data_IF_116386559690
#
_entry.id   IF_116386559690
#
_cell.length_a   1.000
_cell.length_b   1.000
_cell.length_c   1.000
_cell.angle_alpha   90.00
_cell.angle_beta   90.00
_cell.angle_gamma   90.00
#
_symmetry.space_group_name_H-M   'P 1'
#
loop_
_entity.id
_entity.type
_entity.pdbx_description
1 polymer ?
#
# COMPACT_ATOMS: atom_id res chain seq x y z
N UNK A 1 26.89 -6.18 5.72
CA UNK A 1 25.65 -7.19 5.85
C UNK A 1 26.18 -8.10 4.45
N UNK A 2 26.69 -9.50 4.55
CA UNK A 2 27.26 -9.74 3.77
C UNK A 2 27.41 -11.03 5.00
N UNK A 3 27.15 -12.29 3.50
CA UNK A 3 26.84 -13.49 3.82
C UNK A 3 28.57 -14.35 4.14
N UNK A 4 29.06 -14.79 4.40
CA UNK A 4 30.38 -15.38 4.84
C UNK A 4 30.83 -16.30 3.31
N UNK A 5 32.02 -16.26 3.21
CA UNK A 5 32.41 -16.65 2.22
C UNK A 5 32.48 -17.72 1.62
N UNK A 6 32.20 -18.51 2.72
CA UNK A 6 32.09 -20.36 2.91
C UNK A 6 31.23 -20.53 2.48
N UNK A 7 30.18 -19.92 2.30
CA UNK A 7 28.69 -19.93 1.28
C UNK A 7 28.63 -19.54 0.15
N UNK A 8 29.58 -18.61 -0.76
CA UNK A 8 29.76 -18.23 -1.85
C UNK A 8 28.83 -19.60 -3.10
N UNK A 9 29.15 -20.91 -2.84
CA UNK A 9 28.72 -21.70 -3.79
C UNK A 9 27.49 -22.15 -3.89
N UNK A 10 26.41 -21.45 -2.55
CA UNK A 10 25.10 -21.49 -2.27
C UNK A 10 24.37 -20.49 -2.92
N UNK A 11 25.30 -19.17 -2.79
CA UNK A 11 25.17 -17.54 -2.38
C UNK A 11 24.75 -17.66 -4.72
N UNK A 12 25.80 -18.11 -4.82
CA UNK A 12 25.93 -18.02 -6.71
C UNK A 12 24.78 -18.85 -7.56
N UNK A 13 24.14 -19.92 -6.88
CA UNK A 13 22.62 -20.30 -7.13
C UNK A 13 21.43 -19.68 -7.08
N UNK A 14 21.38 -18.36 -6.50
CA UNK A 14 20.56 -17.60 -5.88
C UNK A 14 20.45 -16.75 -6.67
N UNK A 15 19.27 -15.96 -7.09
CA UNK A 15 18.89 -14.36 -7.72
C UNK A 15 19.24 -13.40 -6.38
N UNK A 16 20.16 -12.47 -6.55
CA UNK A 16 20.31 -11.13 -6.07
C UNK A 16 19.48 -10.76 -4.56
N UNK A 17 17.89 -10.46 -5.48
CA UNK A 17 17.05 -10.10 -4.56
C UNK A 17 16.68 -11.04 -3.42
N UNK A 18 16.78 -12.55 -3.74
CA UNK A 18 16.75 -13.75 -2.52
C UNK A 18 17.71 -13.77 -1.53
N UNK A 19 19.28 -13.44 -2.21
CA UNK A 19 20.20 -13.44 -0.81
C UNK A 19 19.75 -11.98 -0.03
N UNK A 20 19.31 -11.03 -0.41
CA UNK A 20 18.84 -10.04 0.56
C UNK A 20 17.51 -10.36 1.81
N UNK A 21 16.99 -10.71 0.55
CA UNK A 21 15.36 -11.15 1.39
C UNK A 21 15.51 -12.18 2.59
N UNK A 22 16.84 -12.75 2.50
CA UNK A 22 17.24 -14.37 3.14
C UNK A 22 17.81 -13.74 4.21
N UNK A 23 19.06 -12.34 4.29
CA UNK A 23 19.54 -11.88 5.31
C UNK A 23 18.61 -11.11 6.17
N UNK A 24 17.86 -10.32 5.29
CA UNK A 24 16.75 -9.46 6.24
C UNK A 24 15.88 -10.50 6.93
N UNK A 25 15.65 -11.69 6.37
CA UNK A 25 14.68 -12.54 7.73
C UNK A 25 15.65 -13.21 8.90
N UNK A 26 16.42 -13.73 8.63
CA UNK A 26 17.66 -14.27 9.20
C UNK A 26 18.03 -13.38 10.53
N UNK A 27 18.12 -11.62 9.92
CA UNK A 27 18.49 -10.57 11.49
C UNK A 27 17.26 -10.24 11.54
N UNK A 28 15.83 -10.12 10.81
CA UNK A 28 14.93 -9.84 11.53
C UNK A 28 13.69 -10.78 11.74
N UNK A 29 13.99 -12.17 12.56
CA UNK A 29 13.18 -13.01 12.77
C UNK A 29 12.58 -12.81 14.40
N UNK A 30 11.01 -13.32 14.05
CA UNK A 30 10.56 -12.92 15.77
C UNK A 30 10.63 -13.50 16.82
N UNK A 31 11.46 -14.90 15.94
CA UNK A 31 12.67 -15.60 17.70
C UNK A 31 13.31 -15.97 16.59
N UNK A 32 14.69 -15.42 17.78
CA UNK A 32 16.38 -15.47 17.84
C UNK A 32 16.50 -14.65 16.48
N UNK A 33 15.91 -13.42 16.02
CA UNK A 33 16.91 -12.80 15.17
C UNK A 33 19.12 -12.88 15.54
N UNK A 34 19.11 -13.14 14.78
CA UNK A 34 20.68 -13.33 14.63
C UNK A 34 21.53 -11.90 14.56
N UNK A 35 22.01 -11.45 15.40
CA UNK A 35 22.73 -10.49 14.90
C UNK A 35 23.44 -10.76 13.68
N UNK A 36 24.47 -9.13 13.38
CA UNK A 36 24.85 -8.88 11.90
C UNK A 36 26.38 -9.80 12.03
N UNK A 37 26.80 -10.14 13.14
CA UNK A 37 28.61 -10.87 12.80
C UNK A 37 27.97 -12.13 13.33
N UNK A 38 26.86 -12.21 13.80
CA UNK A 38 26.26 -14.00 13.65
C UNK A 38 25.58 -14.60 12.65
N UNK A 39 25.34 -13.78 11.77
CA UNK A 39 24.69 -13.92 10.46
C UNK A 39 25.85 -13.93 9.20
N UNK A 40 26.90 -12.87 9.63
CA UNK A 40 28.31 -13.33 8.66
C UNK A 40 29.30 -14.22 8.78
N UNK A 41 29.25 -14.92 10.20
CA UNK A 41 29.64 -15.88 10.55
C UNK A 41 29.37 -17.60 10.30
N UNK A 42 30.45 -18.22 10.20
CA UNK A 42 30.17 -19.52 9.36
C UNK A 42 28.93 -20.51 10.42
N UNK A 43 27.80 -20.69 10.67
CA UNK A 43 26.97 -21.23 11.43
C UNK A 43 26.08 -22.62 10.67
N UNK A 44 26.01 -23.50 11.44
CA UNK A 44 25.41 -24.61 10.60
C UNK A 44 23.56 -24.68 10.25
N UNK A 45 23.20 -23.09 10.99
CA UNK A 45 22.10 -22.88 10.96
C UNK A 45 21.88 -22.24 9.46
N UNK A 46 22.76 -20.91 9.44
CA UNK A 46 22.60 -20.22 8.35
C UNK A 46 22.61 -21.23 6.83
N UNK A 47 23.65 -21.92 7.11
CA UNK A 47 24.06 -23.04 5.55
C UNK A 47 22.53 -24.19 5.45
N UNK A 48 21.42 -24.77 6.52
CA UNK A 48 20.73 -24.99 6.36
C UNK A 48 19.80 -24.11 5.88
N UNK A 49 19.24 -22.66 6.02
CA UNK A 49 18.53 -21.36 5.60
C UNK A 49 18.82 -21.55 4.19
N UNK A 50 20.28 -21.74 3.62
CA UNK A 50 20.49 -21.27 1.94
C UNK A 50 20.18 -22.45 1.52
N UNK A 51 20.83 -23.53 1.96
CA UNK A 51 20.82 -25.18 1.01
C UNK A 51 18.62 -25.15 1.09
N UNK A 52 18.00 -24.81 1.61
CA UNK A 52 16.54 -24.54 1.79
C UNK A 52 15.89 -23.67 0.87
N UNK A 53 16.66 -22.12 0.61
CA UNK A 53 16.02 -21.61 -0.36
C UNK A 53 16.72 -21.84 -1.68
N UNK A 54 18.00 -22.27 -1.77
CA UNK A 54 18.47 -22.94 -3.08
C UNK A 54 17.35 -23.95 -3.58
N UNK A 55 16.93 -24.87 -3.00
CA UNK A 55 16.14 -25.79 -3.22
C UNK A 55 14.50 -25.26 -3.47
N UNK A 56 14.64 -24.66 -2.82
CA UNK A 56 13.17 -24.06 -2.68
C UNK A 56 12.88 -23.52 -4.37
N UNK A 57 14.00 -22.41 -4.35
CA UNK A 57 14.36 -21.52 -5.65
C UNK A 57 14.69 -22.72 -7.34
N UNK A 58 15.35 -23.82 -7.26
CA UNK A 58 15.16 -24.66 -8.13
C UNK A 58 14.00 -25.94 -8.60
N UNK A 59 13.72 -25.87 -7.11
CA UNK A 59 12.17 -26.45 -7.54
C UNK A 59 10.85 -25.65 -7.94
N UNK A 60 10.82 -24.25 -7.90
CA UNK A 60 10.23 -23.40 -8.68
C UNK A 60 10.72 -22.96 -9.92
N UNK A 61 12.02 -23.39 -10.25
CA UNK A 61 12.32 -23.07 -11.51
C UNK A 61 12.49 -24.26 -12.55
N UNK A 62 11.98 -25.39 -11.98
CA UNK A 62 11.22 -26.69 -13.42
C UNK A 62 9.68 -25.62 -13.34
N UNK A 63 9.46 -25.80 -14.90
CA UNK A 63 8.64 -25.67 -15.71
C UNK A 63 7.54 -26.68 -14.70
N UNK A 64 5.79 -25.91 -14.22
CA UNK A 64 5.10 -27.21 -14.10
C UNK A 64 4.70 -27.54 -15.83
N UNK A 65 5.42 -28.67 -16.10
CA UNK A 65 5.09 -29.11 -17.36
C UNK A 65 4.44 -28.88 -18.67
N UNK A 66 5.16 -28.39 -19.64
CA UNK A 66 5.14 -28.56 -21.03
C UNK A 66 6.06 -29.07 -21.23
N UNK A 67 5.22 -30.37 -22.34
CA UNK A 67 6.02 -31.33 -22.87
C UNK A 67 6.72 -30.80 -24.15
N UNK A 68 7.36 -30.29 -24.56
CA UNK A 68 8.24 -30.38 -25.94
C UNK A 68 9.45 -31.15 -26.11
N UNK A 69 8.85 -32.22 -27.13
CA UNK A 69 9.80 -33.35 -27.44
C UNK A 69 11.31 -32.75 -27.86
N UNK A 70 11.94 -33.57 -27.31
CA UNK A 70 13.31 -33.05 -27.60
C UNK A 70 13.16 -33.87 -29.48
N UNK A 71 13.81 -33.51 -30.09
CA UNK A 71 13.33 -34.02 -31.66
C UNK A 71 14.77 -34.82 -31.71
N UNK A 72 14.50 -35.75 -31.48
CA UNK A 72 15.16 -37.28 -32.04
C UNK A 72 14.13 -38.27 -33.06
N UNK A 73 15.12 -38.25 -34.02
CA UNK A 73 14.44 -39.05 -35.50
C UNK A 73 14.53 -40.14 -34.90
N UNK A 74 12.81 -40.55 -35.97
CA UNK A 74 12.35 -42.34 -36.28
C UNK A 74 11.37 -42.99 -35.40
N UNK A 75 10.40 -43.17 -36.11
CA UNK A 75 9.36 -44.32 -35.68
C UNK A 75 7.82 -44.08 -35.13
N UNK A 76 6.66 -43.63 -36.35
CA UNK A 76 5.89 -44.57 -36.97
C UNK A 76 4.79 -45.01 -36.17
N UNK A 77 3.96 -44.56 -36.22
CA UNK A 77 2.60 -45.54 -36.00
C UNK A 77 1.91 -45.34 -34.96
N UNK A 78 0.23 -45.30 -35.05
CA UNK A 78 -0.62 -45.66 -34.67
C UNK A 78 -1.50 -45.17 -33.47
N UNK A 79 -2.45 -44.28 -33.52
CA UNK A 79 -4.06 -44.47 -33.15
C UNK A 79 -4.51 -44.25 -31.65
N UNK A 80 -5.53 -43.17 -31.54
CA UNK A 80 -6.55 -43.31 -30.59
C UNK A 80 -6.60 -43.05 -29.47
N UNK A 81 -6.95 -41.32 -29.22
CA UNK A 81 -7.21 -40.71 -28.09
C UNK A 81 -7.61 -39.91 -28.29
N UNK A 82 -9.09 -39.42 -28.61
CA UNK A 82 -10.23 -38.36 -27.96
C UNK A 82 -9.76 -37.60 -27.29
N UNK A 83 -9.23 -36.99 -27.29
CA UNK A 83 -9.19 -35.93 -26.00
C UNK A 83 -9.18 -34.28 -27.33
N UNK A 84 -10.41 -34.09 -27.34
CA UNK A 84 -10.66 -32.77 -27.74
C UNK A 84 -10.39 -31.95 -26.74
N UNK A 85 -9.29 -31.81 -26.41
CA UNK A 85 -9.09 -30.20 -25.95
C UNK A 85 -9.20 -29.34 -27.25
N UNK A 86 -9.80 -28.37 -26.83
CA UNK A 86 -10.12 -27.54 -28.03
C UNK A 86 -8.37 -26.57 -27.86
N UNK A 87 -7.72 -27.10 -28.45
CA UNK A 87 -6.62 -26.57 -29.19
C UNK A 87 -7.02 -24.97 -29.79
N UNK A 88 -7.45 -24.59 -29.05
CA UNK A 88 -7.58 -22.78 -29.12
C UNK A 88 -5.82 -22.53 -29.87
N UNK A 89 -6.06 -21.70 -30.89
CA UNK A 89 -4.99 -21.30 -31.66
C UNK A 89 -4.11 -20.05 -30.64
N UNK A 90 -2.77 -19.72 -30.80
CA UNK A 90 -1.97 -19.05 -30.11
C UNK A 90 -2.92 -17.56 -29.82
N UNK A 91 -3.43 -16.88 -31.71
CA UNK A 91 -4.10 -15.90 -31.81
C UNK A 91 -5.29 -15.84 -30.80
N UNK A 92 -6.18 -17.01 -30.46
CA UNK A 92 -7.40 -16.89 -30.06
C UNK A 92 -6.99 -16.61 -28.08
N UNK A 93 -5.74 -17.58 -28.02
CA UNK A 93 -5.66 -17.14 -26.55
C UNK A 93 -5.10 -15.52 -26.34
N UNK A 94 -4.15 -14.85 -27.06
CA UNK A 94 -3.94 -13.91 -27.27
C UNK A 94 -5.36 -12.66 -27.14
N UNK A 95 -5.91 -13.14 -28.34
CA UNK A 95 -7.59 -11.99 -28.10
C UNK A 95 -8.13 -12.25 -26.59
N UNK A 96 -8.26 -13.20 -26.24
CA UNK A 96 -8.98 -13.74 -25.09
C UNK A 96 -8.37 -12.75 -23.95
N UNK A 97 -7.01 -13.07 -23.83
CA UNK A 97 -5.65 -12.47 -22.65
C UNK A 97 -6.29 -10.77 -22.97
N UNK A 98 -5.53 -10.11 -24.20
CA UNK A 98 -6.00 -8.77 -24.42
C UNK A 98 -7.60 -8.15 -24.10
N UNK A 99 -9.05 -9.08 -24.76
CA UNK A 99 -9.88 -8.57 -24.00
C UNK A 99 -10.15 -8.97 -22.44
N UNK A 100 -9.95 -9.75 -22.23
CA UNK A 100 -9.83 -9.83 -20.46
C UNK A 100 -8.83 -8.80 -19.31
N UNK A 101 -7.74 -8.16 -20.33
CA UNK A 101 -7.14 -7.16 -19.64
C UNK A 101 -7.98 -5.81 -20.05
N UNK A 102 -8.45 -5.72 -21.16
CA UNK A 102 -8.88 -4.49 -21.45
C UNK A 102 -10.42 -4.44 -20.65
N UNK A 103 -11.17 -5.38 -20.45
CA UNK A 103 -12.42 -5.52 -19.50
C UNK A 103 -11.94 -4.69 -17.92
N UNK A 104 -10.75 -5.64 -17.97
CA UNK A 104 -10.46 -5.18 -16.18
C UNK A 104 -9.82 -3.29 -16.11
N UNK A 105 -9.18 -3.16 -17.20
CA UNK A 105 -8.52 -1.79 -17.38
C UNK A 105 -10.47 -0.64 -17.17
N UNK A 106 -11.20 -1.14 -17.96
CA UNK A 106 -12.23 -0.46 -17.95
C UNK A 106 -13.35 -0.49 -16.77
N UNK A 107 -13.47 -1.53 -16.38
CA UNK A 107 -13.91 -1.82 -14.32
C UNK A 107 -13.33 -1.28 -13.20
N UNK A 108 -11.88 -0.79 -13.72
CA UNK A 108 -11.13 -0.19 -12.51
C UNK A 108 -11.28 1.14 -12.59
N UNK A 109 -10.63 1.61 -13.92
CA UNK A 109 -10.95 3.24 -14.59
C UNK A 109 -12.53 3.77 -13.74
N UNK A 110 -13.51 2.95 -14.32
CA UNK A 110 -14.94 3.45 -13.59
C UNK A 110 -14.86 2.93 -12.36
N UNK A 111 -14.69 2.16 -11.73
CA UNK A 111 -14.72 2.08 -10.13
C UNK A 111 -13.98 3.54 -9.32
N UNK A 112 -12.72 3.77 -10.13
CA UNK A 112 -12.06 4.90 -9.21
C UNK A 112 -12.82 6.21 -9.42
N UNK A 113 -13.27 6.44 -10.86
CA UNK A 113 -14.03 7.75 -10.99
C UNK A 113 -15.78 7.53 -10.39
N UNK A 114 -16.30 6.27 -9.82
CA UNK A 114 -16.97 6.35 -9.11
C UNK A 114 -16.62 6.82 -7.68
N UNK A 115 -15.82 6.26 -6.86
CA UNK A 115 -15.10 6.57 -5.95
C UNK A 115 -14.34 7.53 -5.68
N UNK A 116 -13.99 8.04 -6.59
CA UNK A 116 -13.56 10.17 -6.84
C UNK A 116 -14.64 10.51 -6.62
N UNK A 117 -15.90 10.49 -6.98
CA UNK A 117 -16.94 11.54 -7.06
C UNK A 117 -17.45 11.32 -5.88
N UNK A 118 -18.20 10.18 -5.16
CA UNK A 118 -18.50 9.99 -4.05
C UNK A 118 -17.28 10.93 -2.98
N UNK A 119 -15.97 10.40 -2.86
CA UNK A 119 -15.09 11.06 -1.97
C UNK A 119 -15.38 12.60 -1.82
N UNK A 120 -15.35 13.07 -3.28
CA UNK A 120 -15.49 14.78 -3.64
C UNK A 120 -16.68 15.10 -2.83
N UNK A 121 -17.96 14.35 -3.13
CA UNK A 121 -18.96 14.59 -2.28
C UNK A 121 -19.49 15.10 -0.95
N UNK A 122 -18.81 13.65 -0.30
CA UNK A 122 -18.21 13.47 1.12
C UNK A 122 -17.34 14.45 1.90
N UNK A 123 -16.51 14.85 1.13
CA UNK A 123 -15.78 15.89 1.47
C UNK A 123 -16.27 17.57 1.41
N UNK A 124 -17.19 17.96 0.78
CA UNK A 124 -18.10 18.92 0.43
C UNK A 124 -19.45 19.17 1.48
N UNK A 125 -19.29 17.73 1.76
CA UNK A 125 -20.58 17.91 2.84
C UNK A 125 -19.77 18.73 4.49
N UNK A 126 -18.63 17.39 4.63
CA UNK A 126 -18.15 17.81 5.64
C UNK A 126 -17.50 19.42 6.26
N UNK A 127 -16.90 19.39 4.75
CA UNK A 127 -16.59 21.31 5.02
C UNK A 127 -17.46 22.21 5.13
N UNK A 128 -18.65 21.89 4.92
CA UNK A 128 -20.07 22.92 4.86
C UNK A 128 -20.56 22.65 5.92
N UNK A 129 -20.11 21.42 7.14
CA UNK A 129 -20.54 21.30 7.88
C UNK A 129 -19.83 21.64 9.20
N UNK A 130 -18.67 21.99 8.79
CA UNK A 130 -17.27 21.99 10.02
C UNK A 130 -17.86 23.97 9.57
N UNK A 131 -17.64 24.88 8.44
CA UNK A 131 -18.54 25.58 8.22
C UNK A 131 -18.95 26.16 8.92
N UNK A 132 -20.18 25.53 9.71
CA UNK A 132 -21.67 25.81 9.99
C UNK A 132 -21.13 25.84 12.03
N UNK A 133 -20.27 24.38 11.84
CA UNK A 133 -19.91 24.60 13.57
C UNK A 133 -19.15 25.44 13.63
N UNK A 134 -18.11 25.90 13.30
CA UNK A 134 -17.26 26.98 13.47
C UNK A 134 -18.33 28.20 13.81
N UNK A 135 -19.42 28.78 12.64
CA UNK A 135 -20.32 29.48 12.95
C UNK A 135 -20.81 29.62 14.48
N UNK A 136 -21.30 28.58 14.83
CA UNK A 136 -22.24 28.28 15.92
C UNK A 136 -21.41 28.20 17.19
N UNK A 137 -20.41 28.01 17.30
CA UNK A 137 -19.67 27.92 18.08
C UNK A 137 -18.97 29.15 18.50
N UNK A 138 -18.30 30.07 17.26
CA UNK A 138 -18.33 31.53 17.50
C UNK A 138 -18.99 32.23 17.82
N UNK A 139 -20.39 31.86 17.15
CA UNK A 139 -21.59 32.76 17.31
C UNK A 139 -21.94 32.62 19.49
N UNK A 140 -22.00 31.74 19.66
CA UNK A 140 -22.19 30.85 21.22
C UNK A 140 -21.20 31.71 22.12
N UNK A 141 -19.98 31.21 21.85
CA UNK A 141 -18.50 31.94 22.80
C UNK A 141 -19.03 33.86 22.99
N UNK A 142 -19.19 34.33 21.21
CA UNK A 142 -19.60 35.89 21.54
C UNK A 142 -20.68 35.99 22.48
N UNK A 143 -22.22 35.61 22.28
CA UNK A 143 -23.07 35.95 23.30
C UNK A 143 -22.64 35.64 24.59
N UNK A 144 -21.95 34.47 24.88
CA UNK A 144 -21.34 33.83 26.49
C UNK A 144 -20.50 35.29 26.91
N UNK A 145 -19.42 36.09 25.92
CA UNK A 145 -18.76 37.34 26.34
C UNK A 145 -19.44 38.48 26.59
N UNK A 146 -20.78 38.66 25.92
CA UNK A 146 -21.58 39.60 25.74
C UNK A 146 -22.38 39.91 27.10
N UNK A 147 -22.85 38.61 27.28
CA UNK A 147 -23.83 38.62 28.88
C UNK A 147 -22.92 38.51 29.87
N UNK A 148 -21.66 37.87 29.63
CA UNK A 148 -20.83 37.87 31.31
C UNK A 148 -19.96 39.46 31.50
N UNK A 149 -20.04 40.49 30.36
CA UNK A 149 -19.92 41.46 30.71
C UNK A 149 -18.58 41.90 29.95
N UNK A 150 -17.48 41.00 29.62
CA UNK A 150 -16.25 40.36 29.66
C UNK A 150 -16.14 41.68 27.94
N UNK A 151 -16.43 41.63 27.38
CA UNK A 151 -16.71 42.71 26.36
C UNK A 151 -16.91 44.37 26.70
N UNK A 152 -17.33 44.55 27.25
CA UNK A 152 -17.73 45.72 28.00
C UNK A 152 -16.54 46.26 28.84
N UNK A 153 -15.82 45.21 29.78
CA UNK A 153 -14.34 45.62 30.55
C UNK A 153 -13.26 45.48 29.88
N UNK A 154 -12.97 45.21 28.33
CA UNK A 154 -11.95 44.58 27.40
C UNK A 154 -11.85 46.12 26.85
N UNK A 155 -13.38 46.88 26.34
CA UNK A 155 -13.41 48.13 25.89
C UNK A 155 -12.90 48.86 26.90
N UNK A 156 -13.63 49.56 27.84
CA UNK A 156 -13.36 49.94 29.21
C UNK A 156 -12.23 50.37 29.13
N UNK A 157 -11.04 48.93 29.28
CA UNK A 157 -9.64 49.22 29.42
C UNK A 157 -9.07 49.74 28.08
N UNK A 158 -9.53 49.44 27.03
CA UNK A 158 -8.82 49.84 26.10
C UNK A 158 -8.97 51.15 26.10
N UNK A 159 -10.03 52.14 26.01
CA UNK A 159 -10.27 53.45 26.49
C UNK A 159 -9.73 54.34 27.08
N UNK A 160 -9.35 53.51 27.98
CA UNK A 160 -8.30 54.21 29.05
C UNK A 160 -7.00 54.24 29.06
N UNK A 161 -6.52 53.42 27.95
CA UNK A 161 -5.48 53.19 27.42
C UNK A 161 -4.92 54.17 26.19
N UNK A 162 -5.82 54.21 25.41
CA UNK A 162 -5.37 55.09 24.06
C UNK A 162 -6.41 56.48 24.18
N UNK A 163 -6.98 56.47 25.53
CA UNK A 163 -7.98 57.76 25.23
C UNK A 163 -9.03 58.43 24.04
N UNK A 164 -9.43 56.86 23.46
CA UNK A 164 -9.82 57.09 22.41
C UNK A 164 -11.63 56.44 22.91
N UNK A 165 -12.62 57.06 22.77
CA UNK A 165 -14.13 56.63 23.31
C UNK A 165 -14.21 55.67 21.76
N UNK A 166 -14.51 54.03 22.36
CA UNK A 166 -15.56 53.16 21.24
C UNK A 166 -16.92 53.42 21.00
N UNK A 167 -17.43 52.71 19.81
CA UNK A 167 -19.06 52.99 19.68
C UNK A 167 -19.97 52.39 21.03
N UNK A 168 -20.32 53.01 21.18
CA UNK A 168 -21.32 51.99 22.62
C UNK A 168 -22.15 50.93 22.10
N UNK A 169 -21.78 49.97 21.83
CA UNK A 169 -22.34 48.57 21.74
C UNK A 169 -23.21 48.41 23.10
N UNK A 170 -23.42 48.55 24.14
CA UNK A 170 -24.27 48.72 25.09
C UNK A 170 -25.99 48.22 24.46
N UNK A 171 -26.47 49.09 23.68
CA UNK A 171 -27.45 48.77 22.96
C UNK A 171 -27.54 47.18 22.29
N UNK A 172 -26.41 46.66 22.47
CA UNK A 172 -26.77 45.06 21.84
C UNK A 172 -27.02 43.91 23.47
N UNK A 173 -27.21 44.73 24.00
CA UNK A 173 -27.30 43.55 25.44
C UNK A 173 -28.65 42.39 25.61
N UNK A 174 -29.52 42.96 24.52
CA UNK A 174 -30.64 41.87 23.76
C UNK A 174 -30.64 40.63 22.92
N UNK A 175 -29.01 40.73 22.17
CA UNK A 175 -28.79 39.39 21.37
C UNK A 175 -28.42 38.15 21.83
#
# INVERSE_FOLDING_TARGET
>A
MAFHENYSSLLAQLPPLLIKAGWIQLTTRKKNPLSESEASSISPIIEAFLKHEVDRYQRNKKPRYNPIIEVETESRISDSSSNIALLYSEEEVNARIKEATDNLRQELIKSTEETLKTIKQQKDIECNQIRIDMRNEFKFTLKKFIRDGTIYSLIHDLEKKDGRLYLDISRFKGL
#
